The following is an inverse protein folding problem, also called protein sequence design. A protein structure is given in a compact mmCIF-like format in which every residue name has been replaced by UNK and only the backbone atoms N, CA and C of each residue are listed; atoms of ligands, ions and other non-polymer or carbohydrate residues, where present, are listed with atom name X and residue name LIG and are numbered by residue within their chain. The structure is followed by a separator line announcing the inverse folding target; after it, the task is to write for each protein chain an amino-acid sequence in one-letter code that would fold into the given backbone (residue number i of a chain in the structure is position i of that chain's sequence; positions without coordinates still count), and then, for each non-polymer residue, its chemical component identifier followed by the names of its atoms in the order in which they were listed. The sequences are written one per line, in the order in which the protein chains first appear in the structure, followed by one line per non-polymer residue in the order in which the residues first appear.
data_IF_563207598507
#
_entry.id   IF_563207598507
#
_cell.length_a   1.000
_cell.length_b   1.000
_cell.length_c   1.000
_cell.angle_alpha   90.00
_cell.angle_beta   90.00
_cell.angle_gamma   90.00
#
_symmetry.space_group_name_H-M   'P 1'
#
loop_
_entity.id
_entity.type
_entity.pdbx_description
1 polymer ?
#
# COMPACT_ATOMS: atom_id res chain seq x y z
N UNK A 1 17.64 5.75 -40.77
CA UNK A 1 16.07 5.37 -39.94
C UNK A 1 16.04 4.15 -40.11
N UNK A 2 16.15 3.38 -38.82
CA UNK A 2 15.60 2.06 -38.21
C UNK A 2 15.41 2.16 -37.00
N UNK A 3 14.27 2.51 -36.44
CA UNK A 3 13.68 2.14 -35.18
C UNK A 3 13.36 0.08 -34.64
N UNK A 4 14.47 0.08 -33.40
CA UNK A 4 14.40 -0.77 -32.60
C UNK A 4 12.96 -0.95 -31.93
N UNK A 5 11.87 -1.81 -32.59
CA UNK A 5 10.85 -2.36 -31.41
C UNK A 5 11.21 -3.15 -30.79
N UNK A 6 11.29 -2.13 -28.97
CA UNK A 6 11.51 -3.04 -28.16
C UNK A 6 10.09 -3.44 -27.70
N UNK A 7 10.13 -4.66 -27.40
CA UNK A 7 8.35 -5.38 -27.16
C UNK A 7 7.89 -4.48 -26.21
N UNK A 8 6.37 -3.87 -26.56
CA UNK A 8 5.83 -3.11 -25.39
C UNK A 8 4.87 -4.25 -24.62
N UNK A 9 5.57 -4.63 -23.45
CA UNK A 9 4.40 -4.74 -22.56
C UNK A 9 3.42 -3.75 -22.25
N UNK A 10 2.15 -3.74 -22.22
CA UNK A 10 1.10 -3.22 -22.57
C UNK A 10 1.13 -2.13 -21.59
N UNK A 11 1.18 -0.60 -22.01
CA UNK A 11 1.39 0.57 -21.60
C UNK A 11 0.34 0.78 -20.23
N UNK A 12 0.73 0.57 -19.23
CA UNK A 12 0.48 0.73 -17.72
C UNK A 12 0.95 2.18 -18.01
N UNK A 13 -0.41 3.24 -17.58
CA UNK A 13 0.17 4.33 -17.31
C UNK A 13 1.39 4.64 -16.41
N UNK A 14 2.41 5.78 -16.36
CA UNK A 14 3.25 5.65 -15.76
C UNK A 14 2.63 5.85 -14.38
N UNK A 15 3.36 5.97 -13.16
CA UNK A 15 3.41 6.40 -12.18
C UNK A 15 2.92 7.43 -11.75
N UNK A 16 3.30 8.22 -12.80
CA UNK A 16 3.05 9.91 -12.46
C UNK A 16 1.89 10.42 -12.92
N UNK A 17 0.90 9.30 -14.20
CA UNK A 17 -0.12 9.71 -14.67
C UNK A 17 -1.13 8.89 -13.64
N UNK A 18 -0.82 7.15 -13.23
CA UNK A 18 -2.05 7.36 -12.05
C UNK A 18 -1.67 8.00 -10.74
N UNK A 19 -0.86 8.92 -10.51
CA UNK A 19 -0.64 9.73 -8.84
C UNK A 19 -1.46 11.11 -9.28
N UNK A 20 -1.23 11.97 -10.27
CA UNK A 20 -2.26 12.57 -10.89
C UNK A 20 -3.62 12.12 -11.09
N UNK A 21 -3.95 11.13 -11.23
CA UNK A 21 -5.52 10.67 -11.07
C UNK A 21 -6.00 10.15 -9.95
N UNK A 22 -5.19 9.61 -9.20
CA UNK A 22 -5.98 9.44 -7.81
C UNK A 22 -5.71 11.08 -7.18
N UNK A 23 -5.10 12.09 -6.95
CA UNK A 23 -5.13 13.06 -6.76
C UNK A 23 -6.09 14.07 -7.39
N UNK A 24 -6.83 14.02 -8.62
CA UNK A 24 -7.81 14.26 -8.70
C UNK A 24 -9.32 13.58 -8.34
N UNK A 25 -9.06 12.63 -7.94
CA UNK A 25 -9.99 11.42 -7.35
C UNK A 25 -9.97 11.62 -6.12
N UNK A 26 -9.36 11.68 -5.12
CA UNK A 26 -9.30 11.71 -3.50
C UNK A 26 -8.59 12.94 -3.26
N UNK A 27 -8.03 13.94 -3.72
CA UNK A 27 -7.17 14.99 -3.03
C UNK A 27 -5.42 14.58 -2.43
N UNK A 28 -4.95 15.48 -2.60
CA UNK A 28 -3.56 15.40 -1.98
C UNK A 28 -3.33 14.72 -0.49
N UNK A 29 -3.97 13.84 -0.02
CA UNK A 29 -3.73 13.18 1.45
C UNK A 29 -2.86 11.90 1.02
N UNK A 30 -1.76 11.76 1.44
CA UNK A 30 -0.99 10.19 2.25
C UNK A 30 -1.33 9.32 3.45
N UNK A 31 -1.62 8.60 3.78
CA UNK A 31 -1.97 7.96 4.81
C UNK A 31 -0.69 7.29 5.44
N UNK A 32 0.18 7.44 5.97
CA UNK A 32 1.10 6.63 6.71
C UNK A 32 0.71 5.66 7.40
N UNK A 33 1.19 4.49 7.01
CA UNK A 33 1.22 3.23 7.97
C UNK A 33 2.22 2.66 8.65
N UNK A 34 2.55 3.14 9.81
CA UNK A 34 3.51 3.17 10.34
C UNK A 34 3.70 2.44 11.76
N UNK A 35 3.23 1.11 12.04
CA UNK A 35 3.15 0.25 13.15
C UNK A 35 4.43 0.52 14.36
N UNK A 36 4.14 1.44 14.78
CA UNK A 36 5.34 1.54 16.04
C UNK A 36 4.30 1.18 17.55
N UNK A 37 5.60 0.44 17.84
CA UNK A 37 4.73 0.18 19.29
C UNK A 37 3.46 0.74 20.13
N UNK A 38 3.70 2.23 20.29
CA UNK A 38 2.69 3.01 20.93
C UNK A 38 1.14 2.90 20.08
N UNK A 39 1.31 2.55 19.12
CA UNK A 39 0.16 2.38 17.88
C UNK A 39 -0.88 1.12 18.40
N UNK A 40 0.45 0.19 18.13
CA UNK A 40 0.01 -1.77 18.11
C UNK A 40 -0.55 -1.50 19.44
N UNK A 41 0.03 -0.96 20.71
CA UNK A 41 -0.49 -1.28 22.15
C UNK A 41 -1.83 -0.58 22.13
N UNK A 42 -2.04 1.09 21.70
CA UNK A 42 -3.52 1.74 21.68
C UNK A 42 -4.50 1.04 20.98
N UNK A 43 -4.16 -0.04 19.63
CA UNK A 43 -4.98 -0.60 18.88
C UNK A 43 -5.63 -2.19 19.53
N UNK A 44 -4.74 -2.45 20.80
CA UNK A 44 -4.63 -3.74 21.65
C UNK A 44 -4.28 -4.82 20.40
N UNK A 45 -3.27 -4.58 19.45
CA UNK A 45 -2.34 -5.48 19.04
C UNK A 45 -1.38 -5.66 19.66
N UNK A 46 -0.94 -7.16 19.36
CA UNK A 46 0.56 -7.79 19.58
C UNK A 46 1.81 -7.37 18.47
N UNK A 47 2.70 -6.58 19.27
CA UNK A 47 4.29 -6.26 18.30
C UNK A 47 5.00 -7.68 18.30
N UNK A 48 4.20 -8.02 17.27
CA UNK A 48 4.79 -9.64 16.07
C UNK A 48 4.20 -8.91 14.32
N UNK A 49 4.59 -9.75 13.99
CA UNK A 49 4.67 -9.72 12.00
C UNK A 49 2.65 -10.30 12.03
N UNK A 50 2.00 -10.61 12.59
CA UNK A 50 0.69 -10.77 12.62
C UNK A 50 -0.29 -9.38 12.93
N UNK A 51 0.78 -8.71 14.11
CA UNK A 51 -0.24 -7.61 14.79
C UNK A 51 0.41 -6.33 13.68
N UNK A 52 1.61 -6.64 13.03
CA UNK A 52 1.65 -5.31 11.70
C UNK A 52 0.77 -5.64 10.58
N UNK A 53 0.29 -6.96 10.28
CA UNK A 53 -0.54 -7.36 9.52
C UNK A 53 -1.54 -6.75 9.18
N UNK A 54 -1.91 -7.10 10.47
CA UNK A 54 -3.41 -6.88 11.20
C UNK A 54 -3.91 -5.02 11.08
N UNK A 55 -3.11 -4.38 11.96
CA UNK A 55 -2.81 -2.85 11.64
C UNK A 55 -2.75 -2.29 10.52
N UNK A 56 -2.03 -3.14 8.84
CA UNK A 56 -2.01 -2.58 8.07
C UNK A 56 -3.02 -2.86 7.32
N UNK A 57 -3.94 -3.92 7.39
CA UNK A 57 -5.04 -4.19 6.83
C UNK A 57 -6.09 -3.22 7.76
N UNK A 58 -6.40 -2.83 8.56
CA UNK A 58 -7.40 -1.51 9.20
C UNK A 58 -7.10 -0.46 8.60
N UNK A 59 -5.85 -0.22 8.32
CA UNK A 59 -5.64 1.46 8.26
C UNK A 59 -5.67 1.35 6.87
N UNK A 60 -5.60 0.28 5.86
CA UNK A 60 -6.54 0.27 4.29
C UNK A 60 -7.52 0.23 4.43
N UNK A 61 -8.50 -0.40 4.84
CA UNK A 61 -9.92 -0.48 5.23
C UNK A 61 -10.29 0.69 5.19
N UNK A 62 -9.67 1.70 6.34
CA UNK A 62 -10.64 2.72 6.68
C UNK A 62 -10.07 4.03 6.00
N UNK A 63 -9.06 4.17 4.89
CA UNK A 63 -8.67 4.93 4.42
C UNK A 63 -9.39 4.41 2.62
N UNK A 64 -10.24 3.47 2.65
CA UNK A 64 -10.71 3.37 1.13
C UNK A 64 -11.70 4.28 1.11
N UNK A 65 -11.80 4.81 -0.31
CA UNK A 65 -12.32 5.99 -0.22
C UNK A 65 -12.31 6.95 -0.02
N UNK A 66 -11.29 7.08 0.97
CA UNK A 66 -11.31 8.34 1.76
C UNK A 66 -10.17 9.34 1.00
N UNK A 67 -8.59 8.75 0.60
CA UNK A 67 -7.02 8.61 0.77
C UNK A 67 -6.58 7.38 -0.72
N UNK A 68 -6.51 8.23 -1.57
CA UNK A 68 -5.84 6.93 -2.75
C UNK A 68 -4.37 6.37 -2.63
N UNK A 69 -3.30 7.68 -1.57
CA UNK A 69 -1.94 7.50 -1.19
C UNK A 69 -1.69 6.68 -0.02
N UNK A 70 -1.39 5.49 0.40
CA UNK A 70 -0.77 5.04 1.57
C UNK A 70 0.91 5.19 1.45
N UNK A 71 1.35 4.86 2.43
CA UNK A 71 2.70 5.33 2.73
C UNK A 71 3.64 4.28 3.99
N UNK A 72 3.23 2.95 3.65
CA UNK A 72 4.01 1.97 4.98
C UNK A 72 5.43 2.87 5.28
N UNK A 73 5.64 2.46 6.45
CA UNK A 73 6.97 2.50 6.82
C UNK A 73 7.52 1.58 7.08
N UNK A 74 8.81 1.10 5.97
CA UNK A 74 9.41 -0.07 6.03
C UNK A 74 10.22 -0.48 7.31
N UNK A 75 10.87 0.51 8.37
CA UNK A 75 11.18 0.31 9.24
C UNK A 75 10.59 -0.59 10.37
N UNK A 76 9.12 -0.37 10.80
CA UNK A 76 8.40 -0.66 11.95
C UNK A 76 8.18 -1.88 11.20
N UNK A 77 8.01 -2.19 10.60
CA UNK A 77 7.99 -3.83 9.41
C UNK A 77 9.29 -4.74 9.62
N UNK A 78 10.25 -4.31 9.34
CA UNK A 78 11.99 -5.06 9.35
C UNK A 78 12.27 -4.97 10.73
N UNK A 79 11.72 -4.88 11.78
CA UNK A 79 12.04 -4.92 13.22
C UNK A 79 11.53 -6.52 13.27
N UNK A 80 11.24 -6.86 12.76
CA UNK A 80 10.28 -8.30 13.16
C UNK A 80 11.01 -9.42 11.78
N UNK A 81 11.84 -9.20 11.30
CA UNK A 81 12.81 -9.54 9.98
C UNK A 81 11.91 -10.36 9.28
N UNK A 82 11.77 -11.22 8.12
CA UNK A 82 11.34 -11.49 6.72
C UNK A 82 10.02 -11.45 7.12
N UNK A 83 9.35 -12.11 8.32
CA UNK A 83 7.91 -12.26 8.78
C UNK A 83 7.36 -10.59 8.83
N UNK A 84 8.40 -9.79 9.52
CA UNK A 84 7.07 -8.30 9.66
C UNK A 84 7.47 -8.07 8.09
N UNK A 85 8.35 -8.08 7.53
CA UNK A 85 8.70 -7.33 5.75
C UNK A 85 7.36 -8.31 4.98
N UNK A 86 7.41 -9.54 5.17
CA UNK A 86 6.54 -9.61 4.34
C UNK A 86 4.77 -9.52 4.87
N UNK A 87 4.66 -9.21 6.06
CA UNK A 87 3.13 -8.18 6.46
C UNK A 87 3.39 -6.92 5.92
N UNK A 88 3.96 -6.24 5.33
CA UNK A 88 4.28 -4.91 4.83
C UNK A 88 3.13 -5.15 3.55
N UNK A 89 3.52 -6.08 3.21
CA UNK A 89 2.63 -6.55 1.37
C UNK A 89 1.18 -6.53 1.64
N UNK A 90 0.31 -6.78 3.04
CA UNK A 90 -0.86 -6.19 3.74
C UNK A 90 -1.36 -4.83 2.66
N UNK A 91 -0.45 -3.76 3.35
CA UNK A 91 -0.76 -2.33 2.62
C UNK A 91 -0.99 -2.25 1.40
N UNK A 92 -0.72 -2.95 0.60
CA UNK A 92 -1.01 -2.86 -1.06
C UNK A 92 -2.25 -3.39 -1.42
N UNK A 93 -3.19 -2.32 -1.60
CA UNK A 93 -4.46 -2.88 -2.38
C UNK A 93 -4.63 -4.03 -2.91
N UNK A 94 -5.58 -5.12 -2.52
CA UNK A 94 -5.75 -6.00 -3.47
C UNK A 94 -6.26 -5.92 -4.93
N UNK A 95 -5.24 -6.26 -5.93
CA UNK A 95 -5.88 -5.64 -7.24
C UNK A 95 -7.57 -5.95 -7.17
N UNK A 96 -8.22 -5.03 -7.65
CA UNK A 96 -9.49 -5.63 -7.92
C UNK A 96 -9.56 -6.70 -9.12
N UNK A 97 -9.83 -7.61 -8.86
CA UNK A 97 -11.03 -8.46 -10.12
C UNK A 97 -11.60 -7.94 -10.34
N UNK A 98 -11.77 -8.02 -12.10
CA UNK A 98 -12.65 -7.04 -12.39
C UNK A 98 -13.98 -8.12 -12.05
N UNK A 99 -14.88 -7.50 -11.82
CA UNK A 99 -16.15 -8.16 -11.62
C UNK A 99 -16.52 -9.06 -13.08
N UNK A 100 -16.86 -9.80 -12.73
CA UNK A 100 -17.40 -10.88 -14.39
C UNK A 100 -18.78 -10.56 -14.24
N UNK A 101 -19.06 -9.87 -15.67
CA UNK A 101 -20.39 -9.51 -16.20
C UNK A 101 -21.00 -10.65 -16.62
#
# INVERSE_FOLDING_TARGET
MTSADGGAVPDAPSFGARLARTFRAHGHLCVGIDPHRSLLDAWGLADDARGLEEFGLRVVEATAGRAGIVKPQVAFFERHGSAGYAASSACSPRRATPASS
#
